data_IF_825201387058
#
_entry.id   IF_825201387058
#
_cell.length_a   1.000
_cell.length_b   1.000
_cell.length_c   1.000
_cell.angle_alpha   90.00
_cell.angle_beta   90.00
_cell.angle_gamma   90.00
#
_symmetry.space_group_name_H-M   'P 1'
#
loop_
_entity.id
_entity.type
_entity.pdbx_description
1 polymer ?
#
# COMPACT_ATOMS: atom_id res chain seq x y z
N UNK A 1 -28.84 10.04 45.30
CA UNK A 1 -29.70 9.59 44.98
C UNK A 1 -30.37 9.89 43.76
N UNK A 2 -30.82 9.95 42.19
CA UNK A 2 -31.18 10.77 41.54
C UNK A 2 -32.81 10.95 41.78
N UNK A 3 -33.87 12.33 41.90
CA UNK A 3 -34.56 12.42 42.02
C UNK A 3 -35.42 12.27 41.15
N UNK A 4 -36.52 11.51 41.43
CA UNK A 4 -37.49 11.13 40.20
C UNK A 4 -38.34 12.06 40.19
N UNK A 5 -38.57 12.28 38.95
CA UNK A 5 -39.42 13.56 38.41
C UNK A 5 -40.97 12.86 38.15
N UNK A 6 -42.05 12.98 39.07
CA UNK A 6 -43.10 13.13 39.27
C UNK A 6 -44.19 14.01 38.04
N UNK A 7 -43.70 15.09 37.99
CA UNK A 7 -44.12 16.40 37.15
C UNK A 7 -44.59 16.02 35.58
N UNK A 8 -45.25 14.94 34.74
CA UNK A 8 -45.09 14.80 33.50
C UNK A 8 -46.54 15.07 33.20
N UNK A 9 -46.34 15.50 31.73
CA UNK A 9 -47.96 15.48 31.30
C UNK A 9 -47.59 14.41 29.39
N UNK A 10 -48.64 13.80 29.44
CA UNK A 10 -49.02 12.58 28.42
C UNK A 10 -49.98 12.70 27.94
N UNK A 11 -50.04 12.51 26.48
CA UNK A 11 -51.30 12.66 25.88
C UNK A 11 -51.31 11.33 24.80
N UNK A 12 -52.15 10.66 24.37
CA UNK A 12 -51.96 9.85 23.40
C UNK A 12 -52.99 10.03 22.13
N UNK A 13 -53.10 9.61 20.80
CA UNK A 13 -53.96 9.00 20.12
C UNK A 13 -53.74 7.73 19.88
N UNK A 14 -54.83 6.97 19.03
CA UNK A 14 -54.44 5.73 18.01
C UNK A 14 -53.43 4.91 18.35
N UNK A 15 -52.27 6.25 17.75
CA UNK A 15 -51.04 6.01 16.72
C UNK A 15 -50.07 6.42 17.45
N UNK A 16 -50.18 7.24 18.33
CA UNK A 16 -48.68 7.50 19.13
C UNK A 16 -49.20 7.89 20.66
N UNK A 17 -48.19 8.32 20.94
CA UNK A 17 -48.15 8.77 22.84
C UNK A 17 -47.00 10.02 22.42
N UNK A 18 -47.42 11.02 23.33
CA UNK A 18 -46.93 12.62 23.13
C UNK A 18 -46.52 12.55 24.85
N UNK A 19 -45.32 12.62 24.88
CA UNK A 19 -44.90 12.78 26.33
C UNK A 19 -43.87 13.88 26.68
N UNK A 20 -44.31 15.02 27.46
CA UNK A 20 -43.85 16.43 27.94
C UNK A 20 -42.76 15.67 29.12
N UNK A 21 -41.72 16.03 28.99
CA UNK A 21 -41.01 16.58 30.31
C UNK A 21 -40.24 17.62 30.64
N UNK A 22 -40.13 18.38 31.70
CA UNK A 22 -39.58 19.76 32.25
C UNK A 22 -38.66 19.42 32.58
N UNK A 23 -37.59 20.23 32.10
CA UNK A 23 -36.05 20.32 32.43
C UNK A 23 -35.64 20.63 33.36
N UNK A 24 -36.55 21.48 34.33
CA UNK A 24 -36.29 22.28 35.17
C UNK A 24 -35.00 23.33 35.31
N UNK A 25 -34.59 23.51 34.30
CA UNK A 25 -33.28 24.60 34.42
C UNK A 25 -31.79 23.93 33.31
N UNK A 26 -32.21 22.45 33.23
CA UNK A 26 -30.54 21.57 32.77
C UNK A 26 -30.86 22.09 31.26
N UNK A 27 -29.39 21.83 31.08
CA UNK A 27 -28.53 22.55 29.88
C UNK A 27 -28.70 20.51 29.20
N UNK A 28 -29.37 21.45 27.88
CA UNK A 28 -29.01 20.55 27.08
C UNK A 28 -28.03 19.51 26.69
N UNK A 29 -27.15 19.51 27.09
CA UNK A 29 -25.68 19.05 27.11
C UNK A 29 -25.32 17.75 27.48
N UNK A 30 -26.23 17.93 29.46
CA UNK A 30 -26.21 17.01 30.28
C UNK A 30 -27.49 16.17 30.07
N UNK A 31 -28.17 16.01 29.39
CA UNK A 31 -29.39 15.45 29.36
C UNK A 31 -29.02 14.41 28.10
N UNK A 32 -29.18 13.14 28.76
CA UNK A 32 -29.04 11.90 28.26
C UNK A 32 -30.56 11.34 28.22
N UNK A 33 -30.76 10.69 26.90
CA UNK A 33 -32.50 10.11 26.50
C UNK A 33 -31.97 8.55 26.12
N UNK A 34 -32.13 8.02 26.61
CA UNK A 34 -32.36 6.23 26.22
C UNK A 34 -33.82 5.81 26.09
N UNK A 35 -34.20 5.06 24.76
CA UNK A 35 -35.31 4.72 24.76
C UNK A 35 -35.34 3.47 23.82
N UNK A 36 -36.18 2.79 23.93
CA UNK A 36 -36.75 1.38 23.98
C UNK A 36 -38.17 0.85 23.33
N UNK A 37 -38.34 -0.31 22.80
CA UNK A 37 -39.58 -0.50 22.51
C UNK A 37 -40.61 -0.92 23.96
N UNK A 38 -39.84 -1.07 25.31
CA UNK A 38 -40.59 -0.87 26.19
C UNK A 38 -40.45 -0.61 27.34
N UNK A 39 -39.08 0.55 27.42
CA UNK A 39 -38.27 1.03 28.23
C UNK A 39 -38.18 2.68 27.87
N UNK A 40 -38.23 3.54 28.49
CA UNK A 40 -37.80 4.68 28.42
C UNK A 40 -37.28 5.77 29.76
N UNK A 41 -35.74 6.03 29.54
CA UNK A 41 -35.36 6.72 30.65
C UNK A 41 -34.56 8.00 30.26
N UNK A 42 -35.00 8.82 30.94
CA UNK A 42 -34.12 10.22 31.10
C UNK A 42 -33.67 10.71 31.84
N UNK A 43 -31.89 11.22 31.94
CA UNK A 43 -31.73 11.35 32.94
C UNK A 43 -30.92 12.81 32.60
N UNK A 44 -31.16 13.80 33.50
CA UNK A 44 -30.73 15.13 33.17
C UNK A 44 -30.39 15.68 34.88
N UNK A 45 -28.97 15.13 35.15
CA UNK A 45 -28.67 15.54 36.65
C UNK A 45 -29.44 16.88 37.53
N UNK A 46 -29.81 16.98 38.57
CA UNK A 46 -29.74 15.36 39.84
C UNK A 46 -31.20 14.74 39.52
N UNK A 47 -32.48 15.03 38.62
CA UNK A 47 -33.17 14.55 38.00
C UNK A 47 -32.84 13.05 37.10
N UNK A 48 -34.02 12.39 37.55
CA UNK A 48 -34.31 11.07 36.66
C UNK A 48 -35.52 10.74 36.60
N UNK A 49 -35.65 10.73 34.95
CA UNK A 49 -37.07 9.54 34.35
C UNK A 49 -37.43 8.55 34.37
N UNK A 50 -38.20 7.74 34.69
CA UNK A 50 -37.70 6.27 34.23
C UNK A 50 -39.37 6.42 33.97
N UNK A 51 -39.71 5.03 32.62
CA UNK A 51 -40.91 4.77 32.20
C UNK A 51 -41.08 3.30 32.15
N UNK A 52 -41.88 2.24 32.26
CA UNK A 52 -42.12 0.83 31.40
C UNK A 52 -43.01 0.87 31.14
N UNK A 53 -43.06 1.41 29.63
CA UNK A 53 -44.38 1.24 28.70
C UNK A 53 -45.39 0.40 28.77
N UNK A 54 -46.47 0.72 29.09
CA UNK A 54 -47.48 0.10 28.99
C UNK A 54 -47.65 -1.09 27.42
N UNK A 55 -46.74 -0.87 26.67
CA UNK A 55 -47.06 -1.62 25.09
C UNK A 55 -45.81 -1.10 24.71
N UNK A 56 -45.12 -2.09 23.66
CA UNK A 56 -44.51 -2.35 22.43
C UNK A 56 -44.94 -0.73 21.35
N UNK A 57 -43.56 -0.09 21.73
CA UNK A 57 -43.30 1.38 20.73
C UNK A 57 -42.42 0.73 19.61
N UNK A 58 -42.53 1.73 18.45
CA UNK A 58 -41.57 1.39 17.31
C UNK A 58 -40.63 2.50 17.55
N UNK A 59 -39.50 2.05 17.92
CA UNK A 59 -38.06 2.89 18.15
C UNK A 59 -37.41 3.66 17.00
N UNK A 60 -37.54 3.33 15.83
CA UNK A 60 -37.09 3.73 14.71
C UNK A 60 -37.85 5.16 14.39
N UNK A 61 -39.08 5.21 14.36
CA UNK A 61 -39.95 5.82 13.89
C UNK A 61 -40.16 7.22 14.96
N UNK A 62 -40.39 6.78 16.38
CA UNK A 62 -40.26 8.04 17.18
C UNK A 62 -39.53 9.07 17.25
N UNK A 63 -39.52 9.69 17.65
CA UNK A 63 -38.79 10.68 18.06
C UNK A 63 -38.47 11.81 19.45
N UNK A 64 -37.31 12.36 19.68
CA UNK A 64 -37.36 13.12 20.83
C UNK A 64 -37.38 14.70 20.52
N UNK A 65 -37.65 15.97 20.99
CA UNK A 65 -37.56 17.00 20.60
C UNK A 65 -37.01 17.57 21.64
N UNK A 66 -35.68 18.17 21.93
CA UNK A 66 -35.31 18.67 23.57
C UNK A 66 -35.10 20.24 23.31
N UNK A 67 -36.15 21.20 23.90
CA UNK A 67 -36.38 22.66 23.89
C UNK A 67 -35.18 22.99 24.78
N UNK A 68 -35.63 23.78 25.38
CA UNK A 68 -34.70 24.68 25.94
C UNK A 68 -35.59 24.65 27.77
N UNK A 69 -36.34 24.07 27.50
CA UNK A 69 -37.04 23.50 28.90
C UNK A 69 -37.80 22.98 29.48
N UNK A 70 -38.18 21.73 27.83
CA UNK A 70 -39.06 20.89 28.23
C UNK A 70 -38.54 19.91 26.84
N UNK A 71 -38.44 18.34 27.37
CA UNK A 71 -38.79 17.72 26.11
C UNK A 71 -39.70 16.76 25.93
N UNK A 72 -39.92 16.83 24.43
CA UNK A 72 -41.10 16.37 23.64
C UNK A 72 -40.90 14.82 22.77
N UNK A 73 -41.11 14.13 23.68
CA UNK A 73 -41.22 12.83 23.14
C UNK A 73 -42.80 12.42 22.17
N UNK A 74 -42.57 12.18 20.66
CA UNK A 74 -43.60 11.83 19.70
C UNK A 74 -43.40 10.26 20.15
N UNK A 75 -44.26 9.30 20.25
CA UNK A 75 -43.46 7.91 20.48
C UNK A 75 -44.46 6.97 19.55
N UNK A 76 -44.36 6.15 18.97
CA UNK A 76 -45.03 5.56 17.79
C UNK A 76 -45.31 4.38 18.37
N UNK A 77 -46.59 3.77 18.48
CA UNK A 77 -47.23 2.63 18.78
C UNK A 77 -47.00 2.00 17.88
N UNK A 78 -46.23 0.34 18.09
CA UNK A 78 -46.54 -0.97 17.28
C UNK A 78 -47.96 -1.56 17.11
N UNK A 79 -48.67 -1.06 18.08
CA UNK A 79 -50.37 -1.97 17.68
C UNK A 79 -51.10 -1.04 18.02
N UNK A 80 -52.16 -0.06 17.29
CA UNK A 80 -53.00 0.49 17.44
C UNK A 80 -53.81 0.39 17.92
N UNK A 81 -53.28 1.04 19.69
CA UNK A 81 -54.16 0.62 20.79
C UNK A 81 -54.54 1.72 21.83
N UNK A 82 -55.30 2.22 22.71
CA UNK A 82 -55.72 3.13 23.57
C UNK A 82 -54.91 2.66 24.91
N UNK A 83 -54.02 3.30 25.68
CA UNK A 83 -53.62 3.03 26.42
C UNK A 83 -54.04 3.34 28.02
N UNK A 84 -54.64 2.85 28.88
CA UNK A 84 -54.85 3.40 30.46
C UNK A 84 -54.13 3.76 31.16
N UNK A 85 -52.86 3.69 31.29
CA UNK A 85 -51.76 4.15 31.57
C UNK A 85 -50.75 4.20 31.11
N UNK A 86 -49.68 5.12 31.16
CA UNK A 86 -48.17 5.17 30.23
C UNK A 86 -47.44 4.10 30.76
N UNK A 87 -47.36 3.89 32.13
CA UNK A 87 -46.33 2.80 32.74
C UNK A 87 -47.39 1.56 33.14
N UNK A 88 -47.05 0.33 33.26
CA UNK A 88 -47.41 -0.83 33.57
C UNK A 88 -47.80 -0.59 35.02
N UNK A 89 -48.81 -1.01 35.62
CA UNK A 89 -49.29 -0.63 37.05
C UNK A 89 -48.70 -2.46 37.87
N UNK A 90 -48.07 -2.35 38.35
CA UNK A 90 -48.23 -3.53 39.67
C UNK A 90 -46.77 -4.75 39.53
N UNK A 91 -45.69 -3.55 38.94
CA UNK A 91 -44.64 -4.40 38.41
C UNK A 91 -43.59 -4.43 39.70
N UNK A 92 -43.21 -5.61 39.90
CA UNK A 92 -42.61 -6.06 40.98
C UNK A 92 -40.45 -5.36 40.90
N UNK A 93 -40.07 -5.06 41.67
CA UNK A 93 -38.73 -4.60 42.21
C UNK A 93 -37.87 -5.58 40.31
N UNK A 94 -38.07 -7.00 40.96
CA UNK A 94 -37.57 -7.63 39.40
C UNK A 94 -37.84 -7.64 38.42
N UNK A 95 -39.00 -7.54 38.48
CA UNK A 95 -39.47 -7.42 36.72
C UNK A 95 -39.27 -6.10 36.38
N UNK A 96 -39.02 -5.33 36.85
CA UNK A 96 -38.44 -3.78 36.75
C UNK A 96 -37.08 -4.17 36.06
N UNK A 97 -36.32 -4.90 36.70
CA UNK A 97 -34.63 -4.97 36.74
C UNK A 97 -34.76 -6.15 35.64
N UNK A 98 -35.68 -6.86 35.59
CA UNK A 98 -35.25 -7.62 34.18
C UNK A 98 -35.71 -6.80 33.14
N UNK A 99 -36.88 -5.84 33.14
CA UNK A 99 -36.89 -5.08 31.63
C UNK A 99 -36.07 -4.57 31.62
N UNK A 100 -35.46 -3.65 32.13
CA UNK A 100 -33.96 -2.76 32.28
C UNK A 100 -32.64 -3.48 31.32
N UNK A 101 -32.39 -4.64 32.04
CA UNK A 101 -31.53 -5.22 31.81
C UNK A 101 -31.65 -5.83 30.16
N UNK A 102 -33.32 -6.31 30.08
CA UNK A 102 -33.64 -6.74 28.46
C UNK A 102 -33.06 -5.51 27.38
N UNK A 103 -33.72 -4.73 28.08
CA UNK A 103 -33.53 -3.24 26.82
C UNK A 103 -32.47 -2.77 26.63
N UNK A 104 -31.36 -2.56 27.48
CA UNK A 104 -29.86 -2.63 27.41
C UNK A 104 -29.56 -3.68 26.63
N UNK A 105 -29.60 -4.97 26.83
CA UNK A 105 -29.32 -5.65 26.10
C UNK A 105 -29.30 -5.83 24.75
N UNK A 106 -30.43 -5.27 24.29
CA UNK A 106 -31.30 -5.36 22.92
C UNK A 106 -30.55 -4.33 21.96
N UNK A 107 -30.45 -2.71 23.48
CA UNK A 107 -29.71 -1.57 22.58
C UNK A 107 -28.23 -1.72 22.22
N UNK A 108 -27.32 -2.73 23.02
CA UNK A 108 -25.97 -3.05 22.70
C UNK A 108 -25.93 -4.34 21.33
N UNK A 109 -26.80 -4.70 21.88
CA UNK A 109 -26.46 -6.14 20.30
C UNK A 109 -26.82 -4.97 18.61
N UNK A 110 -28.50 -4.26 19.29
CA UNK A 110 -28.32 -3.51 17.80
C UNK A 110 -27.35 -2.40 17.30
N UNK A 111 -26.61 -1.89 18.78
CA UNK A 111 -25.70 -0.99 18.55
C UNK A 111 -24.44 -1.57 17.94
N UNK A 112 -23.84 -2.99 18.19
CA UNK A 112 -23.17 -3.98 17.81
C UNK A 112 -23.37 -4.09 15.78
N UNK A 113 -24.15 -4.93 15.94
CA UNK A 113 -25.13 -4.86 14.67
C UNK A 113 -24.60 -3.95 13.62
N UNK A 114 -25.30 -2.43 14.02
CA UNK A 114 -24.87 -1.97 12.96
C UNK A 114 -23.79 -1.22 12.74
N UNK A 115 -22.51 -1.23 13.88
CA UNK A 115 -21.21 -0.88 13.50
C UNK A 115 -20.37 -2.26 12.75
N UNK A 116 -20.76 -3.11 12.46
CA UNK A 116 -20.64 -4.05 12.69
C UNK A 116 -21.07 -4.38 10.73
N UNK A 117 -22.23 -3.72 10.53
CA UNK A 117 -23.26 -3.45 9.12
C UNK A 117 -22.42 -2.27 8.30
N UNK A 118 -21.91 -1.07 9.13
CA UNK A 118 -21.02 -0.36 8.84
C UNK A 118 -19.22 -1.10 8.36
N UNK A 119 -19.52 -1.59 9.21
CA UNK A 119 -17.47 -2.42 8.97
C UNK A 119 -17.82 -2.59 7.76
N UNK A 120 -19.07 -4.00 7.74
CA UNK A 120 -18.97 -4.85 6.28
C UNK A 120 -19.27 -3.89 5.10
N UNK A 121 -20.02 -2.95 5.05
CA UNK A 121 -20.20 -1.98 3.71
C UNK A 121 -19.02 -1.26 3.49
N UNK A 122 -17.94 -0.91 4.15
CA UNK A 122 -17.19 -0.21 4.00
C UNK A 122 -15.66 -1.34 3.39
N UNK A 123 -15.76 -2.67 3.87
CA UNK A 123 -15.06 -3.66 3.38
C UNK A 123 -15.48 -3.90 1.79
N UNK A 124 -16.41 -4.39 1.19
CA UNK A 124 -17.44 -4.03 0.68
C UNK A 124 -16.76 -3.28 -0.52
N UNK A 125 -17.01 -2.07 -0.24
CA UNK A 125 -16.35 -0.44 -0.73
C UNK A 125 -15.20 -0.71 -1.08
N UNK A 126 -14.36 -1.13 -0.21
CA UNK A 126 -12.79 -0.89 -0.32
C UNK A 126 -12.76 -2.03 -1.64
N UNK A 127 -12.92 -3.38 -1.53
CA UNK A 127 -13.11 -4.66 -2.45
C UNK A 127 -13.25 -3.82 -3.62
N UNK A 128 -14.63 -3.32 -3.94
CA UNK A 128 -15.21 -2.94 -5.39
C UNK A 128 -13.99 -1.83 -5.74
N UNK A 129 -13.41 -1.02 -5.15
CA UNK A 129 -12.51 -0.34 -5.63
C UNK A 129 -11.05 -0.60 -6.16
N UNK A 130 -10.97 -1.45 -4.92
CA UNK A 130 -9.54 -2.29 -5.70
C UNK A 130 -9.80 -3.09 -6.71
N UNK A 131 -11.13 -3.83 -7.07
CA UNK A 131 -11.45 -4.52 -8.22
C UNK A 131 -11.40 -3.68 -9.71
N UNK A 132 -12.02 -2.47 -9.32
CA UNK A 132 -11.86 -1.31 -10.62
C UNK A 132 -10.27 -1.03 -10.95
N UNK A 133 -9.47 -0.60 -9.48
CA UNK A 133 -8.06 -0.09 -9.82
C UNK A 133 -7.37 -1.34 -10.65
N UNK A 134 -7.72 -2.52 -10.05
CA UNK A 134 -6.86 -3.82 -10.60
C UNK A 134 -7.47 -3.81 -12.43
N UNK A 135 -8.55 -3.52 -12.74
CA UNK A 135 -8.79 -3.61 -14.26
C UNK A 135 -8.61 -2.63 -14.92
N UNK A 136 -8.30 -1.43 -14.71
CA UNK A 136 -7.79 0.00 -14.82
C UNK A 136 -6.41 -0.54 -15.11
N UNK A 137 -5.31 -1.00 -14.00
CA UNK A 137 -3.92 -1.08 -14.06
C UNK A 137 -4.09 -2.53 -15.31
N UNK A 138 -4.96 -3.63 -15.30
CA UNK A 138 -4.70 -5.01 -16.82
C UNK A 138 -4.78 -4.22 -17.83
N UNK A 139 -5.96 -3.12 -18.02
CA UNK A 139 -5.76 -2.45 -19.20
C UNK A 139 -4.70 -1.93 -19.90
N UNK A 140 -4.22 -0.79 -19.16
CA UNK A 140 -2.95 -0.48 -19.29
C UNK A 140 -1.80 -1.27 -19.25
N UNK A 141 -1.51 -2.45 -19.09
CA UNK A 141 -0.50 -3.51 -18.87
C UNK A 141 -0.92 -3.69 -20.36
N UNK A 142 -2.22 -3.92 -20.80
CA UNK A 142 -2.20 -4.58 -22.13
C UNK A 142 -1.78 -3.26 -23.23
N UNK A 143 -2.27 -2.17 -23.11
CA UNK A 143 -1.94 -1.39 -23.74
C UNK A 143 -0.34 -1.39 -23.94
N UNK A 144 -0.10 -1.32 -22.84
CA UNK A 144 2.08 -1.39 -22.87
C UNK A 144 2.94 -2.82 -23.67
N UNK A 145 1.87 -4.20 -23.57
CA UNK A 145 2.29 -4.89 -24.31
C UNK A 145 1.80 -4.88 -25.91
N UNK A 146 0.53 -4.52 -26.16
CA UNK A 146 0.88 -3.88 -27.58
C UNK A 146 1.71 -3.30 -27.99
N UNK A 147 2.22 -2.39 -27.72
CA UNK A 147 3.13 -1.86 -27.96
C UNK A 147 4.72 -2.14 -27.97
N UNK A 148 4.73 -2.65 -27.14
CA UNK A 148 5.96 -3.28 -27.44
C UNK A 148 5.89 -4.27 -28.13
N UNK A 149 5.10 -5.23 -28.31
CA UNK A 149 5.03 -6.54 -29.36
C UNK A 149 4.93 -5.81 -30.78
N UNK A 150 4.41 -4.97 -31.35
CA UNK A 150 4.08 -4.20 -32.27
C UNK A 150 5.31 -3.73 -32.48
N UNK A 151 6.16 -2.49 -31.61
CA UNK A 151 8.06 -2.45 -31.91
C UNK A 151 8.60 -3.58 -32.56
N UNK A 152 8.52 -4.78 -31.70
CA UNK A 152 8.89 -6.13 -31.53
C UNK A 152 8.86 -6.49 -33.43
N UNK A 153 8.24 -6.43 -33.72
CA UNK A 153 7.18 -6.85 -35.09
C UNK A 153 7.75 -5.73 -36.20
N UNK A 154 7.81 -4.51 -35.88
CA UNK A 154 8.88 -3.69 -36.61
C UNK A 154 10.19 -4.18 -36.70
N UNK A 155 11.07 -3.93 -35.45
CA UNK A 155 12.16 -4.70 -35.64
C UNK A 155 12.42 -5.72 -36.26
N UNK A 156 11.52 -6.90 -36.23
CA UNK A 156 11.85 -8.27 -36.90
C UNK A 156 11.99 -8.42 -38.58
N UNK A 157 10.63 -6.80 -38.73
CA UNK A 157 10.55 -6.93 -40.00
C UNK A 157 12.34 -6.10 -40.90
N UNK A 158 12.30 -5.15 -39.96
CA UNK A 158 13.38 -3.79 -40.65
C UNK A 158 14.66 -5.09 -40.76
N UNK A 159 15.21 -5.96 -39.51
CA UNK A 159 16.03 -6.85 -39.54
C UNK A 159 16.33 -7.80 -40.17
N UNK A 160 14.83 -8.64 -40.60
CA UNK A 160 14.51 -9.45 -42.25
C UNK A 160 14.93 -8.37 -43.52
N UNK A 161 14.50 -7.23 -43.37
CA UNK A 161 14.73 -6.41 -44.46
C UNK A 161 15.90 -5.76 -44.68
N UNK A 162 16.85 -5.67 -43.52
CA UNK A 162 18.46 -5.72 -43.76
C UNK A 162 19.24 -6.60 -44.52
N UNK A 163 18.89 -8.15 -43.77
CA UNK A 163 19.36 -9.24 -44.36
C UNK A 163 18.94 -9.86 -45.90
N UNK A 164 18.19 -8.87 -46.19
CA UNK A 164 17.93 -9.48 -47.60
C UNK A 164 18.50 -8.86 -48.56
N UNK A 165 18.44 -7.06 -47.83
CA UNK A 165 18.97 -6.62 -48.89
C UNK A 165 21.00 -6.71 -48.18
N UNK A 166 21.58 -6.95 -47.42
CA UNK A 166 22.58 -8.05 -47.69
C UNK A 166 23.03 -9.32 -49.01
N UNK A 167 22.36 -9.64 -48.57
CA UNK A 167 22.30 -10.93 -49.38
C UNK A 167 22.03 -10.47 -51.26
N UNK A 168 21.04 -10.08 -51.82
CA UNK A 168 21.30 -9.43 -52.64
C UNK A 168 22.31 -8.61 -53.01
N UNK A 169 23.37 -7.64 -52.06
CA UNK A 169 24.29 -6.84 -52.03
C UNK A 169 25.43 -8.19 -52.44
N UNK A 170 25.60 -8.82 -51.51
CA UNK A 170 26.43 -10.06 -51.80
C UNK A 170 26.09 -10.55 -53.03
N UNK A 171 24.75 -10.95 -53.72
CA UNK A 171 24.74 -11.63 -54.86
C UNK A 171 24.91 -10.83 -56.08
N UNK A 172 25.06 -9.30 -56.44
CA UNK A 172 25.24 -8.34 -57.14
C UNK A 172 27.04 -8.39 -56.69
N UNK A 173 27.61 -8.40 -55.75
CA UNK A 173 29.16 -8.64 -55.83
C UNK A 173 29.45 -9.74 -56.46
N UNK A 174 28.97 -11.04 -56.03
CA UNK A 174 29.10 -12.10 -57.08
C UNK A 174 29.34 -12.07 -58.58
N UNK A 175 28.14 -11.79 -58.81
CA UNK A 175 27.70 -11.59 -60.54
C UNK A 175 29.15 -10.49 -61.21
N UNK A 176 29.21 -9.32 -60.16
CA UNK A 176 30.35 -8.52 -60.80
C UNK A 176 31.56 -9.33 -60.66
N UNK A 177 31.89 -9.81 -60.16
CA UNK A 177 33.42 -10.94 -60.07
C UNK A 177 32.80 -11.36 -60.84
N UNK A 178 32.25 -12.39 -61.11
CA UNK A 178 32.29 -13.56 -62.22
C UNK A 178 32.13 -12.82 -63.65
N UNK A 179 31.49 -11.64 -63.95
CA UNK A 179 31.92 -10.89 -64.70
C UNK A 179 33.99 -10.20 -65.37
N UNK A 180 34.05 -9.74 -64.05
CA UNK A 180 35.53 -9.62 -64.20
C UNK A 180 36.20 -10.77 -64.98
N UNK A 181 35.94 -11.88 -63.88
CA UNK A 181 36.44 -13.21 -64.17
C UNK A 181 36.18 -13.77 -65.35
N UNK A 182 35.09 -13.13 -66.43
CA UNK A 182 35.29 -13.50 -67.54
C UNK A 182 35.87 -12.55 -68.82
N UNK A 183 35.44 -11.38 -68.46
CA UNK A 183 36.17 -10.49 -69.00
C UNK A 183 38.30 -11.10 -68.93
N UNK A 184 38.54 -11.03 -67.78
CA UNK A 184 39.94 -11.74 -67.61
C UNK A 184 40.07 -13.14 -68.92
N UNK A 185 39.63 -13.97 -68.29
CA UNK A 185 39.52 -15.46 -69.34
C UNK A 185 39.38 -14.84 -70.72
N UNK A 186 38.44 -14.05 -70.76
CA UNK A 186 38.94 -13.65 -72.51
C UNK A 186 39.85 -12.82 -73.02
N UNK A 187 40.37 -11.79 -71.93
CA UNK A 187 41.83 -11.29 -72.69
C UNK A 187 42.96 -12.28 -72.70
N UNK A 188 42.94 -13.68 -71.84
CA UNK A 188 44.08 -14.25 -71.16
C UNK A 188 43.92 -14.92 -72.51
N UNK A 189 42.81 -15.79 -73.18
CA UNK A 189 42.18 -16.44 -74.46
C UNK A 189 42.62 -15.27 -75.39
N UNK A 190 42.79 -14.16 -76.02
CA UNK A 190 43.23 -13.20 -76.58
C UNK A 190 44.95 -13.64 -76.80
N UNK A 191 45.57 -13.23 -75.81
CA UNK A 191 46.79 -13.21 -75.58
C UNK A 191 47.44 -14.68 -75.53
N UNK A 192 46.92 -15.85 -75.10
CA UNK A 192 47.12 -16.92 -75.70
C UNK A 192 46.62 -17.24 -77.53
N UNK A 193 45.89 -16.38 -77.52
CA UNK A 193 46.08 -16.34 -79.40
C UNK A 193 47.00 -15.68 -80.03
N UNK A 194 47.76 -14.60 -79.09
CA UNK A 194 49.01 -14.28 -79.57
C UNK A 194 50.07 -14.64 -79.48
N UNK A 195 50.15 -15.37 -77.93
CA UNK A 195 51.30 -16.07 -77.92
C UNK A 195 51.25 -17.53 -78.42
N UNK A 196 50.47 -18.04 -79.25
CA UNK A 196 50.26 -19.28 -79.79
C UNK A 196 50.47 -18.64 -81.45
N UNK A 197 50.66 -17.48 -82.23
CA UNK A 197 51.07 -17.06 -82.95
C UNK A 197 52.74 -16.76 -83.05
N UNK A 198 52.75 -16.60 -81.93
CA UNK A 198 54.99 -16.74 -81.73
C UNK A 198 55.38 -17.88 -81.07
N UNK A 199 54.15 -19.43 -80.63
CA UNK A 199 55.17 -20.06 -80.28
C UNK A 199 54.99 -21.66 -80.97
N UNK A 200 54.87 -21.19 -82.19
CA UNK A 200 54.75 -22.36 -83.43
C UNK A 200 56.46 -22.95 -83.09
N UNK A 201 56.67 -23.22 -82.08
CA UNK A 201 58.23 -24.74 -82.35
C UNK A 201 57.99 -24.62 -80.75
N UNK A 202 58.44 -26.42 -80.82
CA UNK A 202 58.73 -27.14 -79.35
C UNK A 202 56.97 -27.61 -78.81
N UNK A 203 56.42 -28.73 -79.60
CA UNK A 203 56.63 -30.34 -79.05
C UNK A 203 56.89 -30.51 -77.32
N UNK A 204 56.53 -31.78 -76.72
CA UNK A 204 55.17 -32.51 -76.68
C UNK A 204 55.17 -33.25 -75.42
N UNK A 205 54.47 -34.02 -75.21
CA UNK A 205 54.25 -35.22 -74.12
C UNK A 205 54.18 -35.09 -72.77
N UNK A 206 53.35 -35.41 -71.73
CA UNK A 206 52.49 -36.32 -71.72
C UNK A 206 51.46 -36.62 -70.72
N UNK A 207 50.16 -37.00 -70.98
CA UNK A 207 49.40 -37.37 -69.61
C UNK A 207 49.85 -37.82 -68.59
N UNK A 208 49.14 -38.25 -67.49
CA UNK A 208 47.72 -37.93 -67.14
C UNK A 208 47.69 -38.86 -65.50
N UNK A 209 46.18 -38.63 -64.77
CA UNK A 209 45.61 -39.26 -63.81
C UNK A 209 45.47 -38.71 -62.37
N UNK A 210 44.63 -38.75 -61.96
CA UNK A 210 44.20 -38.62 -60.69
C UNK A 210 44.26 -39.84 -59.92
N UNK A 211 44.34 -39.81 -58.20
CA UNK A 211 42.86 -39.82 -57.70
C UNK A 211 42.05 -39.62 -56.15
N UNK A 212 40.56 -39.31 -56.52
CA UNK A 212 40.52 -39.53 -55.11
C UNK A 212 40.61 -39.19 -53.87
N UNK A 213 39.65 -39.11 -53.03
CA UNK A 213 39.84 -38.49 -51.87
C UNK A 213 39.66 -39.87 -50.87
N UNK A 214 40.37 -39.00 -49.13
CA UNK A 214 40.16 -40.37 -48.25
C UNK A 214 39.82 -39.31 -46.96
N UNK A 215 38.70 -39.99 -46.72
CA UNK A 215 38.14 -39.87 -45.15
C UNK A 215 38.45 -40.44 -44.27
N UNK A 216 39.23 -40.01 -43.35
CA UNK A 216 40.35 -40.57 -42.07
C UNK A 216 38.99 -40.87 -40.69
N UNK A 217 38.35 -42.02 -40.80
CA UNK A 217 37.18 -42.13 -39.46
C UNK A 217 38.50 -42.22 -38.24
N UNK A 218 37.70 -41.91 -37.04
CA UNK A 218 38.41 -42.24 -36.30
C UNK A 218 38.13 -42.92 -35.09
N UNK A 219 39.11 -43.98 -34.54
CA UNK A 219 39.50 -44.90 -34.00
C UNK A 219 38.92 -45.50 -32.73
N UNK A 220 37.95 -44.76 -32.48
CA UNK A 220 37.40 -44.87 -30.87
C UNK A 220 35.71 -45.47 -30.22
N UNK A 221 35.22 -45.90 -31.08
CA UNK A 221 33.83 -46.45 -31.01
C UNK A 221 33.69 -48.00 -31.56
N UNK A 222 34.19 -48.90 -30.28
CA UNK A 222 34.17 -50.71 -30.34
C UNK A 222 33.15 -50.62 -29.26
N UNK A 223 31.96 -51.04 -29.00
CA UNK A 223 31.83 -51.69 -28.12
C UNK A 223 31.74 -52.81 -27.85
N UNK A 224 32.27 -53.37 -26.67
CA UNK A 224 32.40 -54.59 -26.86
C UNK A 224 31.37 -54.96 -25.63
N UNK A 225 30.38 -55.53 -25.59
CA UNK A 225 29.46 -56.26 -24.66
C UNK A 225 30.32 -58.10 -24.84
N UNK A 226 30.31 -58.97 -23.95
CA UNK A 226 29.34 -59.30 -23.32
C UNK A 226 30.18 -60.08 -22.15
N UNK A 227 29.97 -60.86 -21.18
CA UNK A 227 30.56 -62.36 -20.46
C UNK A 227 30.09 -61.79 -18.99
N UNK A 228 29.23 -62.24 -18.42
CA UNK A 228 28.83 -62.54 -16.80
C UNK A 228 29.92 -63.05 -15.89
N UNK A 229 29.76 -62.33 -15.12
CA UNK A 229 30.10 -62.83 -13.48
C UNK A 229 29.12 -62.24 -12.70
N UNK A 230 28.49 -63.63 -11.99
CA UNK A 230 27.27 -63.06 -11.30
C UNK A 230 27.61 -62.71 -9.74
N UNK A 231 27.02 -61.33 -8.80
CA UNK A 231 27.24 -60.47 -8.04
C UNK A 231 26.97 -61.09 -6.95
N UNK A 232 27.64 -61.31 -5.50
CA UNK A 232 27.39 -60.81 -4.35
C UNK A 232 26.15 -60.57 -4.02
N UNK A 233 25.44 -61.57 -2.96
CA UNK A 233 23.82 -60.52 -2.29
C UNK A 233 24.66 -59.87 -1.05
N UNK A 234 23.86 -58.71 -1.46
CA UNK A 234 23.84 -57.54 -0.33
C UNK A 234 23.37 -57.81 1.07
N UNK A 235 23.84 -56.98 2.30
CA UNK A 235 23.83 -56.98 3.32
C UNK A 235 22.82 -55.31 3.88
N UNK A 236 21.67 -56.16 4.65
CA UNK A 236 20.62 -54.82 4.64
C UNK A 236 20.83 -54.32 5.85
N UNK A 237 21.31 -52.90 5.92
CA UNK A 237 21.02 -52.07 6.42
C UNK A 237 19.84 -50.88 7.14
N UNK A 238 19.44 -50.87 8.17
CA UNK A 238 18.16 -50.30 8.82
C UNK A 238 18.78 -48.97 8.68
N UNK A 239 18.05 -48.09 7.99
CA UNK A 239 18.02 -46.23 8.09
C UNK A 239 17.04 -45.99 9.35
N UNK A 240 17.61 -45.27 10.80
CA UNK A 240 17.31 -44.85 11.63
C UNK A 240 17.36 -43.50 11.29
N UNK A 241 16.04 -42.89 10.27
CA UNK A 241 16.34 -41.71 10.38
C UNK A 241 15.57 -40.60 11.09
N UNK A 242 16.49 -39.31 12.42
CA UNK A 242 15.74 -38.27 12.89
C UNK A 242 15.16 -37.55 12.20
N UNK A 243 14.36 -37.09 12.92
CA UNK A 243 13.33 -35.93 12.21
C UNK A 243 14.38 -34.55 12.26
N UNK A 244 14.92 -33.86 10.78
CA UNK A 244 15.86 -33.01 11.34
C UNK A 244 15.15 -31.46 12.08
N UNK A 245 16.23 -30.93 12.91
CA UNK A 245 15.42 -30.04 13.91
C UNK A 245 16.33 -28.90 13.42
N UNK A 246 15.59 -26.88 13.01
CA UNK A 246 16.40 -26.84 12.84
C UNK A 246 16.50 -25.92 14.85
N UNK A 247 16.21 -26.03 15.36
CA UNK A 247 16.17 -25.52 16.90
C UNK A 247 17.50 -26.84 18.22
N UNK A 248 18.28 -26.64 18.82
CA UNK A 248 19.29 -27.23 19.46
C UNK A 248 17.98 -27.90 20.57
N UNK A 249 16.50 -27.24 21.22
CA UNK A 249 16.19 -27.79 22.10
C UNK A 249 15.27 -29.29 22.25
N UNK A 250 15.20 -29.79 22.99
CA UNK A 250 14.50 -31.07 22.70
C UNK A 250 12.99 -31.22 22.69
N UNK A 251 12.41 -32.40 21.95
CA UNK A 251 10.98 -32.19 21.50
C UNK A 251 10.25 -31.95 22.87
N UNK A 252 10.72 -32.45 23.87
CA UNK A 252 10.23 -32.03 25.42
C UNK A 252 10.04 -30.88 25.99
N UNK A 253 10.91 -30.01 25.33
CA UNK A 253 11.13 -28.17 25.62
C UNK A 253 10.52 -27.47 24.93
N UNK A 254 10.59 -27.76 23.48
CA UNK A 254 10.08 -26.94 22.17
C UNK A 254 8.61 -26.11 22.67
N UNK A 255 8.67 -24.94 22.34
CA UNK A 255 7.25 -24.26 22.14
C UNK A 255 7.29 -24.42 20.47
N UNK A 256 7.29 -25.48 20.32
CA UNK A 256 7.20 -25.27 18.40
C UNK A 256 6.34 -24.39 17.57
N UNK A 257 5.29 -23.60 18.22
CA UNK A 257 4.86 -22.78 17.58
C UNK A 257 5.36 -21.22 17.90
N UNK A 258 6.42 -21.14 19.04
CA UNK A 258 6.74 -19.79 19.08
C UNK A 258 8.00 -19.67 18.06
N UNK A 259 8.81 -20.82 18.00
CA UNK A 259 9.38 -21.55 17.36
C UNK A 259 9.28 -20.96 15.72
N UNK A 260 8.79 -21.42 15.37
CA UNK A 260 8.31 -21.45 14.03
C UNK A 260 7.65 -20.23 13.87
N UNK A 261 7.34 -19.37 14.79
CA UNK A 261 6.74 -17.91 14.65
C UNK A 261 7.97 -16.90 14.61
N UNK A 262 8.92 -17.28 15.59
CA UNK A 262 10.52 -16.81 14.97
C UNK A 262 10.93 -17.06 14.07
N UNK A 263 10.75 -18.05 13.22
CA UNK A 263 11.63 -18.49 12.26
C UNK A 263 10.72 -17.42 11.17
N UNK A 264 9.76 -17.37 11.06
CA UNK A 264 8.76 -16.54 9.80
C UNK A 264 8.66 -15.12 10.11
N UNK A 265 8.90 -15.01 11.71
CA UNK A 265 9.63 -13.27 11.43
C UNK A 265 10.72 -12.93 10.93
N UNK A 266 11.69 -14.08 11.34
CA UNK A 266 13.06 -13.66 10.80
C UNK A 266 13.23 -13.78 9.46
N UNK A 267 12.46 -14.73 9.02
CA UNK A 267 12.56 -14.99 7.07
C UNK A 267 11.58 -13.69 6.53
N UNK A 268 10.45 -13.49 6.65
CA UNK A 268 9.78 -11.83 6.66
C UNK A 268 10.87 -11.01 6.60
N UNK A 269 11.52 -10.89 7.66
CA UNK A 269 12.56 -9.51 7.79
C UNK A 269 13.32 -9.63 6.97
N UNK A 270 14.05 -11.01 6.58
CA UNK A 270 14.84 -11.30 5.73
C UNK A 270 15.01 -10.71 4.37
N UNK A 271 13.44 -11.30 4.16
CA UNK A 271 12.34 -11.13 3.06
C UNK A 271 12.20 -10.09 2.43
N UNK A 272 11.86 -8.64 3.35
CA UNK A 272 11.32 -7.59 3.31
C UNK A 272 13.20 -6.70 3.18
N UNK A 273 14.32 -7.23 3.90
CA UNK A 273 15.33 -6.56 3.61
C UNK A 273 15.65 -6.98 1.89
N UNK A 274 15.86 -8.81 1.46
CA UNK A 274 15.90 -9.12 0.34
C UNK A 274 15.36 -8.69 -1.27
N UNK A 275 14.16 -8.55 -0.74
CA UNK A 275 13.60 -8.10 -1.91
C UNK A 275 14.00 -6.89 -2.59
N UNK A 276 14.60 -6.17 -2.34
CA UNK A 276 15.19 -4.98 -2.61
C UNK A 276 16.25 -5.16 -2.47
N UNK A 277 17.09 -5.75 -1.92
CA UNK A 277 18.49 -6.14 -2.09
C UNK A 277 19.09 -6.37 -3.71
N UNK A 278 18.10 -7.13 -3.86
CA UNK A 278 18.79 -7.46 -5.40
C UNK A 278 18.90 -5.98 -6.40
N UNK A 279 18.20 -5.21 -6.60
CA UNK A 279 18.63 -3.63 -6.89
C UNK A 279 20.03 -3.01 -5.91
N UNK A 280 20.02 -3.35 -4.86
CA UNK A 280 21.00 -2.91 -4.13
C UNK A 280 22.75 -3.38 -3.86
N UNK A 281 23.02 -4.29 -4.83
CA UNK A 281 23.66 -5.03 -4.67
C UNK A 281 24.86 -4.64 -5.60
N UNK A 282 24.68 -3.61 -6.16
CA UNK A 282 26.25 -2.70 -7.23
C UNK A 282 26.15 -1.69 -6.30
N UNK A 283 25.69 -1.58 -5.30
CA UNK A 283 25.74 -0.19 -4.48
C UNK A 283 27.50 -0.20 -3.62
N UNK A 284 28.08 0.75 -3.56
CA UNK A 284 29.31 1.00 -3.05
C UNK A 284 28.96 0.66 -1.65
N UNK A 285 30.60 -0.06 -0.91
CA UNK A 285 29.83 -0.25 0.75
C UNK A 285 29.54 1.17 1.28
N UNK A 286 29.74 2.11 1.21
CA UNK A 286 29.44 3.75 1.48
C UNK A 286 27.70 3.92 1.22
N UNK A 287 27.23 3.21 0.33
CA UNK A 287 26.01 3.03 -0.30
C UNK A 287 24.93 2.66 0.71
N UNK A 288 25.67 1.29 1.41
CA UNK A 288 24.81 0.73 2.40
C UNK A 288 24.74 1.25 3.24
N UNK A 289 25.18 2.21 4.07
CA UNK A 289 25.08 2.97 5.50
C UNK A 289 23.89 4.02 4.82
N UNK A 290 22.75 3.98 6.03
CA UNK A 290 21.56 5.19 5.59
C UNK A 290 22.08 6.66 6.40
N UNK A 291 23.26 6.56 7.13
CA UNK A 291 23.45 7.54 7.83
C UNK A 291 24.00 8.58 6.19
N UNK A 292 25.24 7.18 5.41
CA UNK A 292 26.05 8.24 4.59
C UNK A 292 24.86 8.78 3.26
N UNK A 293 23.62 7.81 2.79
CA UNK A 293 22.74 8.47 1.72
C UNK A 293 22.04 9.45 2.90
N UNK A 294 21.97 9.71 3.75
CA UNK A 294 21.29 10.64 4.74
C UNK A 294 22.20 11.91 4.43
N UNK A 295 23.36 12.03 4.19
CA UNK A 295 24.51 12.90 4.07
C UNK A 295 24.59 13.71 2.51
N UNK A 296 24.01 12.86 1.71
CA UNK A 296 24.38 12.79 0.22
C UNK A 296 23.23 13.33 -0.33
N UNK A 297 21.92 13.39 0.29
CA UNK A 297 20.84 13.79 0.74
C UNK A 297 20.54 15.46 0.56
N UNK A 298 21.31 15.40 2.04
CA UNK A 298 21.63 16.69 2.36
C UNK A 298 22.64 17.89 1.62
N UNK A 299 23.58 17.00 1.32
CA UNK A 299 24.11 17.74 0.20
C UNK A 299 23.36 18.30 -1.18
N UNK A 300 22.43 17.26 -1.82
CA UNK A 300 21.83 17.25 -2.90
C UNK A 300 20.92 18.16 -2.47
N UNK A 301 20.21 18.40 -1.37
CA UNK A 301 19.28 19.27 -0.55
C UNK A 301 19.96 20.94 -0.66
N UNK A 302 21.17 21.29 -0.27
CA UNK A 302 21.77 22.00 -0.48
C UNK A 302 22.46 22.82 -2.09
N UNK A 303 22.44 22.01 -2.73
CA UNK A 303 22.65 21.82 -4.23
C UNK A 303 21.16 22.43 -5.00
N UNK A 304 20.06 22.92 -3.97
CA UNK A 304 19.04 23.14 -4.45
C UNK A 304 18.34 21.73 -5.16
N UNK A 305 18.67 20.58 -5.83
CA UNK A 305 18.50 19.42 -6.47
C UNK A 305 17.89 18.24 -5.35
N UNK A 306 16.17 18.83 -5.90
CA UNK A 306 15.48 18.66 -4.72
C UNK A 306 15.09 16.86 -4.79
N UNK A 307 14.74 16.80 -6.27
CA UNK A 307 14.91 15.25 -6.80
C UNK A 307 15.29 14.56 -6.82
N UNK A 308 16.64 14.56 -7.25
CA UNK A 308 17.98 13.55 -6.33
C UNK A 308 17.80 13.57 -5.33
N UNK A 309 18.39 14.71 -4.39
CA UNK A 309 17.50 14.04 -2.65
C UNK A 309 16.65 13.31 -2.16
N UNK A 310 15.46 13.76 -3.05
CA UNK A 310 14.49 12.27 -2.59
C UNK A 310 14.90 11.17 -2.59
N UNK A 311 15.57 11.10 -3.96
CA UNK A 311 16.09 9.65 -4.44
C UNK A 311 17.20 8.95 -3.63
N UNK A 312 18.13 9.71 -2.98
CA UNK A 312 19.04 9.65 -1.91
C UNK A 312 17.95 9.23 -0.62
N UNK A 313 16.96 9.73 -0.16
CA UNK A 313 16.44 9.47 1.06
C UNK A 313 15.63 8.54 0.53
N UNK A 314 15.14 7.90 -0.35
CA UNK A 314 14.21 6.71 -0.78
C UNK A 314 15.16 5.84 -0.82
N UNK A 315 16.22 5.98 -1.26
CA UNK A 315 17.23 4.34 -1.09
C UNK A 315 18.00 4.12 0.44
N UNK A 316 17.56 5.65 1.32
CA UNK A 316 18.05 5.58 2.66
C UNK A 316 16.87 4.72 3.71
N UNK A 317 15.72 5.08 3.15
CA UNK A 317 14.35 4.68 3.60
C UNK A 317 14.62 3.29 3.23
N UNK A 318 14.57 2.46 2.58
CA UNK A 318 14.57 1.35 2.05
C UNK A 318 15.75 0.35 2.91
N UNK A 319 16.78 1.08 3.24
CA UNK A 319 17.97 0.53 3.93
C UNK A 319 17.54 0.53 5.62
N UNK A 320 17.08 1.22 5.96
CA UNK A 320 16.50 1.91 7.35
C UNK A 320 15.24 2.69 7.49
N UNK A 321 14.05 2.27 7.01
CA UNK A 321 12.63 2.79 7.20
C UNK A 321 12.56 3.49 9.23
N UNK A 322 13.25 2.79 10.13
CA UNK A 322 13.05 3.34 11.43
C UNK A 322 13.73 4.78 11.63
N UNK A 323 14.56 5.41 10.72
CA UNK A 323 15.16 6.54 11.11
C UNK A 323 14.17 7.60 10.57
N UNK A 324 13.39 8.22 11.48
CA UNK A 324 12.58 9.94 11.27
C UNK A 324 13.17 10.48 10.64
N UNK A 325 14.45 11.31 10.60
CA UNK A 325 14.65 11.82 10.32
C UNK A 325 15.06 11.78 8.18
N UNK A 326 15.10 11.12 7.79
CA UNK A 326 14.60 10.32 6.13
C UNK A 326 13.71 11.30 6.12
N UNK A 327 12.08 10.62 6.75
CA UNK A 327 10.91 11.12 6.42
C UNK A 327 10.92 12.79 6.22
N UNK A 328 11.58 13.27 7.80
CA UNK A 328 11.78 14.58 7.81
C UNK A 328 12.39 15.43 6.29
N UNK A 329 13.75 14.91 6.05
CA UNK A 329 14.02 15.67 5.04
C UNK A 329 13.46 15.36 4.06
N UNK A 330 13.12 14.16 3.54
CA UNK A 330 12.04 14.07 2.28
C UNK A 330 10.57 15.03 2.19
N UNK A 331 10.17 15.29 3.06
CA UNK A 331 9.17 15.98 3.42
C UNK A 331 9.31 17.54 3.34
N UNK A 332 10.81 17.63 3.39
CA UNK A 332 11.23 19.07 2.85
C UNK A 332 11.67 19.45 1.74
N UNK A 333 11.77 18.39 0.63
CA UNK A 333 11.77 18.41 -0.45
C UNK A 333 10.91 18.36 -1.17
N UNK A 334 9.47 17.54 -0.72
CA UNK A 334 8.41 17.90 -1.47
C UNK A 334 7.73 19.18 -0.86
N UNK A 335 8.11 19.77 -0.08
CA UNK A 335 7.82 20.71 0.57
C UNK A 335 7.81 21.75 -0.92
N UNK A 336 9.32 22.26 -1.30
CA UNK A 336 10.39 22.88 -1.92
C UNK A 336 9.37 22.25 -3.73
N UNK A 337 9.36 21.33 -3.91
CA UNK A 337 8.49 20.67 -5.41
C UNK A 337 7.09 21.08 -4.92
N UNK A 338 6.75 21.54 -3.95
CA UNK A 338 4.62 21.37 -4.18
C UNK A 338 4.04 20.59 -4.08
N UNK A 339 4.90 19.30 -3.81
CA UNK A 339 4.30 17.87 -3.48
C UNK A 339 3.71 17.88 -2.26
N UNK A 340 2.80 18.33 -1.65
CA UNK A 340 2.15 18.96 -0.55
C UNK A 340 1.16 17.47 0.03
N UNK A 341 0.85 16.70 -0.50
CA UNK A 341 0.30 15.42 0.33
C UNK A 341 1.19 14.54 0.31
N UNK A 342 2.64 14.09 -0.39
CA UNK A 342 3.74 13.60 -0.07
C UNK A 342 4.25 14.43 1.45
N UNK A 343 4.43 15.47 1.18
CA UNK A 343 5.05 16.31 2.52
C UNK A 343 4.34 15.65 3.87
N UNK A 344 2.87 16.09 3.69
CA UNK A 344 2.15 15.46 4.85
C UNK A 344 2.42 14.03 5.45
N UNK A 345 2.34 12.95 4.36
CA UNK A 345 2.53 11.78 4.49
C UNK A 345 3.74 11.35 5.21
N UNK A 346 4.54 12.23 4.90
CA UNK A 346 5.88 12.11 5.12
C UNK A 346 6.22 12.75 6.86
N UNK A 347 5.43 13.60 6.79
CA UNK A 347 6.11 14.37 7.86
C UNK A 347 4.81 13.78 9.37
N UNK A 348 3.59 13.15 8.86
CA UNK A 348 3.23 12.13 9.63
C UNK A 348 3.79 11.23 9.89
N UNK A 349 4.37 10.50 9.18
CA UNK A 349 5.27 9.19 9.80
C UNK A 349 6.50 9.15 9.91
N UNK A 350 7.24 10.39 10.04
CA UNK A 350 8.18 11.20 11.25
C UNK A 350 7.95 10.74 12.50
N UNK A 351 6.67 11.74 12.84
CA UNK A 351 5.34 12.24 13.76
C UNK A 351 5.43 10.39 14.64
N UNK A 352 4.98 9.61 13.75
CA UNK A 352 4.23 8.34 14.60
C UNK A 352 5.56 7.82 14.81
N UNK A 353 7.13 7.96 13.98
CA UNK A 353 8.31 7.48 14.53
C UNK A 353 9.28 7.53 15.73
N UNK A 354 8.72 9.17 15.90
CA UNK A 354 8.91 10.08 17.22
C UNK A 354 8.53 9.92 18.38
N UNK A 355 7.37 8.61 18.60
CA UNK A 355 7.16 8.46 19.54
C UNK A 355 7.84 7.21 20.01
N UNK A 356 8.04 7.33 21.81
CA UNK A 356 7.72 8.41 22.85
C UNK A 356 8.07 9.88 22.54
N UNK A 357 7.34 10.78 23.22
CA UNK A 357 7.81 12.14 23.40
C UNK A 357 9.40 12.25 24.11
N UNK A 358 10.34 12.47 23.45
CA UNK A 358 11.80 12.24 24.53
C UNK A 358 12.01 14.08 24.03
N UNK A 359 12.87 14.31 25.35
CA UNK A 359 13.66 15.68 25.11
C UNK A 359 14.50 15.75 24.39
N UNK A 360 14.99 14.32 23.89
CA UNK A 360 15.99 14.50 22.67
C UNK A 360 15.79 14.31 21.27
N UNK A 361 14.57 13.98 21.29
CA UNK A 361 13.51 14.20 19.84
C UNK A 361 12.79 14.95 19.73
N UNK A 362 12.56 16.32 20.68
CA UNK A 362 11.84 17.50 20.51
C UNK A 362 11.94 18.09 19.37
N UNK A 363 13.60 18.68 18.60
CA UNK A 363 13.71 19.67 17.75
C UNK A 363 12.92 18.87 16.85
N UNK A 364 13.18 17.49 16.52
CA UNK A 364 12.39 16.10 15.34
C UNK A 364 11.40 16.74 15.32
N UNK A 365 10.60 16.57 16.23
CA UNK A 365 9.01 16.75 16.48
C UNK A 365 8.64 17.94 16.21
N UNK A 366 9.16 19.25 16.80
CA UNK A 366 8.61 20.27 16.32
C UNK A 366 9.13 20.77 14.73
N UNK A 367 9.97 20.10 14.08
CA UNK A 367 10.38 20.29 12.78
C UNK A 367 9.15 19.52 12.02
N UNK A 368 8.69 18.74 12.59
CA UNK A 368 8.08 17.41 11.89
C UNK A 368 6.07 18.40 12.03
N UNK A 369 5.75 18.64 12.83
CA UNK A 369 4.77 19.74 12.56
C UNK A 369 4.85 21.07 12.38
N UNK A 370 6.02 21.45 12.32
CA UNK A 370 6.09 22.83 10.93
C UNK A 370 6.11 22.96 9.76
N UNK A 371 6.44 21.26 9.19
CA UNK A 371 6.50 20.91 7.79
C UNK A 371 5.20 20.59 7.60
N UNK A 372 4.32 19.70 7.78
CA UNK A 372 3.20 19.00 7.94
C UNK A 372 2.16 20.53 8.24
N UNK A 373 2.26 21.27 8.98
CA UNK A 373 1.60 23.01 9.09
C UNK A 373 1.79 23.64 7.93
N UNK A 374 3.00 23.71 7.31
CA UNK A 374 2.88 24.12 6.52
C UNK A 374 2.69 23.57 4.94
N UNK A 375 2.64 22.16 4.58
CA UNK A 375 1.97 22.28 3.65
C UNK A 375 0.31 21.93 3.99
N UNK A 376 0.05 21.83 5.02
CA UNK A 376 -2.02 22.10 5.25
C UNK A 376 -1.94 23.58 4.75
N UNK A 377 -1.30 24.73 5.49
CA UNK A 377 -1.58 26.19 4.65
C UNK A 377 -1.82 26.49 3.24
N UNK A 378 -0.46 25.46 2.53
CA UNK A 378 -0.55 25.99 1.20
C UNK A 378 -1.26 24.78 0.40
N UNK A 379 -2.01 24.44 0.76
CA UNK A 379 -3.85 23.35 0.42
C UNK A 379 -4.78 24.39 0.95
N UNK A 380 -4.44 25.14 1.75
CA UNK A 380 -5.80 26.31 2.26
C UNK A 380 -6.70 25.67 3.38
N UNK A 381 -5.76 24.48 3.97
CA UNK A 381 -6.13 23.66 5.59
C UNK A 381 -5.76 24.48 6.96
N UNK A 382 -6.32 26.05 6.50
CA UNK A 382 -5.30 26.85 7.95
C UNK A 382 -5.77 26.20 9.36
N UNK A 383 -7.05 25.51 9.69
CA UNK A 383 -7.33 25.35 10.48
C UNK A 383 -5.80 23.93 11.26
N UNK A 384 -6.10 23.10 10.20
CA UNK A 384 -5.34 22.16 10.77
C UNK A 384 -3.89 22.56 10.78
N UNK A 385 -3.65 23.61 9.76
CA UNK A 385 -1.85 24.02 9.65
C UNK A 385 -1.86 24.59 11.17
N UNK A 386 -3.25 25.38 11.45
CA UNK A 386 -2.30 26.38 12.60
C UNK A 386 -2.81 25.35 14.47
N UNK A 387 -3.46 23.98 14.29
CA UNK A 387 -2.83 22.80 15.27
C UNK A 387 -1.73 22.71 15.13
N UNK A 388 -0.88 22.45 13.74
CA UNK A 388 0.43 21.55 14.17
C UNK A 388 1.45 23.17 14.30
N UNK A 389 1.10 24.19 14.08
CA UNK A 389 1.49 25.05 14.44
C UNK A 389 1.52 25.12 16.26
N UNK A 390 0.76 25.45 16.65
CA UNK A 390 0.53 25.53 18.11
C UNK A 390 0.86 23.85 18.89
N UNK A 391 0.84 22.66 18.25
CA UNK A 391 2.18 21.62 18.56
C UNK A 391 3.30 22.01 18.74
N UNK A 392 3.49 22.48 17.47
CA UNK A 392 5.07 23.35 17.52
C UNK A 392 5.48 24.12 18.77
N UNK A 393 4.53 24.88 18.94
CA UNK A 393 4.81 26.11 19.93
C UNK A 393 4.75 25.50 21.15
N UNK A 394 3.92 24.52 21.46
CA UNK A 394 3.92 23.84 22.86
C UNK A 394 5.83 23.10 23.10
N UNK A 395 6.34 22.61 22.00
CA UNK A 395 7.40 21.94 22.29
C UNK A 395 8.56 23.00 22.63
N UNK A 396 8.58 23.67 21.82
CA UNK A 396 9.75 24.68 21.78
C UNK A 396 8.78 26.56 21.95
N UNK A 397 7.95 26.57 22.73
CA UNK A 397 7.83 28.13 22.78
C UNK A 397 8.59 29.43 22.67
N UNK A 398 10.07 29.12 22.75
CA UNK A 398 10.80 30.54 22.26
C UNK A 398 10.98 30.67 20.45
N UNK A 399 10.80 29.75 20.03
CA UNK A 399 10.59 29.94 18.72
C UNK A 399 9.99 31.26 17.96
N UNK A 400 10.68 32.68 17.61
CA UNK A 400 9.83 33.37 17.14
C UNK A 400 9.47 32.99 15.73
N UNK A 401 10.43 32.17 15.07
CA UNK A 401 9.50 31.81 13.52
C UNK A 401 8.14 31.24 13.43
N UNK A 402 8.32 30.29 14.09
CA UNK A 402 7.11 29.46 14.41
C UNK A 402 5.76 30.29 14.75
N UNK A 403 6.65 31.32 15.84
CA UNK A 403 5.09 32.53 16.55
C UNK A 403 4.85 33.60 15.30
N UNK A 404 5.77 33.78 14.23
CA UNK A 404 5.59 34.36 13.36
C UNK A 404 4.63 34.18 12.43
N UNK A 405 4.78 32.31 11.83
CA UNK A 405 4.24 31.76 11.06
C UNK A 405 2.49 31.57 11.37
N UNK A 406 2.82 31.24 13.22
CA UNK A 406 0.95 31.33 13.76
C UNK A 406 0.38 32.11 13.86
N UNK A 407 1.10 33.47 14.03
CA UNK A 407 0.31 34.63 13.90
C UNK A 407 -0.46 35.07 12.74
N UNK A 408 0.71 34.74 11.48
CA UNK A 408 0.01 35.12 9.94
C UNK A 408 -1.11 34.03 9.70
N UNK A 409 -0.80 32.99 10.52
CA UNK A 409 -2.22 31.85 9.68
C UNK A 409 -3.49 32.41 10.31
N UNK A 410 -3.28 32.92 11.78
CA UNK A 410 -4.53 33.46 12.59
C UNK A 410 -5.24 34.38 12.26
N UNK A 411 -4.49 35.44 11.78
CA UNK A 411 -4.78 36.52 10.70
C UNK A 411 -4.77 36.15 9.41
N UNK A 412 -4.90 35.56 8.88
CA UNK A 412 -5.49 34.70 7.52
C UNK A 412 -6.91 34.04 7.80
N UNK A 413 -7.00 33.12 8.99
CA UNK A 413 -8.20 32.17 9.51
C UNK A 413 -9.38 33.98 10.20
N UNK A 414 -9.31 34.93 10.77
CA UNK A 414 -9.91 35.67 10.94
C UNK A 414 -10.52 36.46 9.64
N UNK A 415 -9.76 36.64 8.41
CA UNK A 415 -9.61 37.36 7.86
C UNK A 415 -9.09 38.81 7.61
N UNK A 416 -8.34 39.12 8.52
CA UNK A 416 -7.62 40.57 8.41
C UNK A 416 -6.28 39.98 8.03
N UNK A 417 -6.56 39.99 6.74
CA UNK A 417 -5.33 39.84 5.18
C UNK A 417 -4.82 41.33 5.54
N UNK A 418 -3.50 40.89 5.43
CA UNK A 418 -2.45 42.07 5.43
C UNK A 418 -2.16 42.44 4.11
N UNK A 419 -3.06 43.35 3.70
CA UNK A 419 -2.49 44.37 2.51
C UNK A 419 -0.91 44.27 2.38
N UNK A 420 -0.16 43.50 2.05
CA UNK A 420 1.34 43.87 1.57
C UNK A 420 1.58 43.63 0.10
#
# INVERSE_FOLDING_TARGET
MPLQVSDYSWQQTKTAVFLSLPLKGVCVRDTDVFCTENYLKVNFPPFLFEAFLYAPIDDESSKAKIGNDTIVFTLYKKEAAMWETLSVTGVDKEMMQRIREKSILQAQERAKEATEAKAAAKREDQKYALSVMMKIEEEERKKIEDMKENERIKATKALEAWKEYQRKAEEQKKIQREEKLCQKEKQIKEERKKIKYKSLTRNLASRNLAPKGRNSENIFTEKLKEDSIPAPRSVGSIKINFTPRVFPTALRESQVAEEEEWLHKQAEARRAMNTDIAELCDLKEEEKNPEWLKDKGNKLFATENYLAAINAYNLAIRLNNKMPLLYLNRAACHLKLKNLHKAIEDSSKALELLMPPVTDNANARMKAHVRRGTAFCQLELYVEGLQDYEAALKIDPSNKIVQIDAEKIRNVIQGTELKS
#
